data_IF_045814825766
#
_entry.id   IF_045814825766
#
_cell.length_a   1.000
_cell.length_b   1.000
_cell.length_c   1.000
_cell.angle_alpha   90.00
_cell.angle_beta   90.00
_cell.angle_gamma   90.00
#
_symmetry.space_group_name_H-M   'P 1'
#
loop_
_entity.id
_entity.type
_entity.pdbx_description
1 polymer ?
#
# COMPACT_ATOMS: atom_id res chain seq x y z
N UNK A 1 -9.38 38.23 -5.91
CA UNK A 1 -7.92 39.60 -5.61
C UNK A 1 -7.82 39.05 -3.92
N UNK A 2 -6.35 38.75 -3.57
CA UNK A 2 -5.89 38.81 -2.03
C UNK A 2 -5.82 40.06 -1.68
N UNK A 3 -6.61 40.01 -0.30
CA UNK A 3 -6.61 41.09 0.56
C UNK A 3 -5.35 41.99 0.76
N UNK A 4 -4.44 41.44 0.72
CA UNK A 4 -2.40 42.29 0.10
C UNK A 4 -2.11 42.68 -1.13
N UNK A 5 -3.12 42.77 -1.94
CA UNK A 5 -2.86 42.94 -3.08
C UNK A 5 -3.94 44.58 -3.08
N UNK A 6 -5.24 44.20 -2.12
CA UNK A 6 -6.29 45.43 -2.48
C UNK A 6 -5.64 46.43 -1.35
N UNK A 7 -4.69 46.21 -0.21
CA UNK A 7 -4.36 46.94 0.24
C UNK A 7 -3.08 47.80 0.24
N UNK A 8 -2.14 47.57 -0.71
CA UNK A 8 -1.50 47.92 -1.54
C UNK A 8 -1.80 48.58 -2.74
N UNK A 9 -3.08 48.60 -3.47
CA UNK A 9 -3.44 49.46 -4.41
C UNK A 9 -4.25 50.43 -3.79
N UNK A 10 -4.59 50.34 -2.56
CA UNK A 10 -5.68 51.86 -1.66
C UNK A 10 -4.92 51.93 -0.54
N UNK A 11 -3.47 51.65 -0.64
CA UNK A 11 -2.93 51.80 -0.08
C UNK A 11 -2.84 52.28 2.09
N UNK A 12 -3.73 51.04 2.08
CA UNK A 12 -4.31 50.73 3.58
C UNK A 12 -3.23 49.35 4.28
N UNK A 13 -3.79 49.07 5.63
CA UNK A 13 -3.33 47.51 6.05
C UNK A 13 -4.63 46.75 5.86
N UNK A 14 -3.88 45.60 5.25
CA UNK A 14 -4.70 44.13 4.69
C UNK A 14 -5.76 43.47 6.15
N UNK A 15 -5.72 44.58 7.58
CA UNK A 15 -6.85 43.92 8.03
C UNK A 15 -8.04 45.00 7.66
N UNK A 16 -7.57 46.54 7.61
CA UNK A 16 -8.29 47.82 7.09
C UNK A 16 -9.17 47.29 5.93
N UNK A 17 -8.29 46.71 4.88
CA UNK A 17 -8.97 46.56 3.40
C UNK A 17 -10.24 45.34 3.80
N UNK A 18 -9.59 44.49 4.56
CA UNK A 18 -10.78 43.31 4.79
C UNK A 18 -12.09 43.58 5.44
N UNK A 19 -12.04 44.56 6.72
CA UNK A 19 -13.27 45.26 7.09
C UNK A 19 -13.77 46.06 6.58
N UNK A 20 -13.22 46.79 5.47
CA UNK A 20 -14.18 47.46 4.46
C UNK A 20 -14.58 46.62 3.30
N UNK A 21 -14.37 45.63 2.89
CA UNK A 21 -15.13 44.82 2.41
C UNK A 21 -16.13 43.81 2.86
N UNK A 22 -15.82 43.56 4.17
CA UNK A 22 -16.62 42.88 4.72
C UNK A 22 -17.99 43.76 5.33
N UNK A 23 -17.58 44.81 5.58
CA UNK A 23 -18.77 46.17 5.90
C UNK A 23 -19.49 46.56 4.80
N UNK A 24 -18.83 46.58 3.75
CA UNK A 24 -19.31 46.74 2.35
C UNK A 24 -20.42 45.66 2.04
N UNK A 25 -20.11 44.41 2.48
CA UNK A 25 -20.72 42.81 2.13
C UNK A 25 -21.98 42.82 3.10
N UNK A 26 -22.31 43.40 4.30
CA UNK A 26 -23.36 43.81 5.03
C UNK A 26 -23.95 44.14 4.64
N UNK A 27 -23.92 45.72 4.02
CA UNK A 27 -24.36 46.97 3.59
C UNK A 27 -25.24 46.52 2.45
N UNK A 28 -25.06 45.38 1.41
CA UNK A 28 -25.20 45.46 0.23
C UNK A 28 -25.00 43.78 -0.05
N UNK A 29 -26.56 43.34 0.36
CA UNK A 29 -26.48 41.73 0.55
C UNK A 29 -26.66 40.94 -1.07
N UNK A 30 -27.14 42.10 -1.81
CA UNK A 30 -27.09 41.74 -3.48
C UNK A 30 -25.53 41.54 -3.81
N UNK A 31 -24.65 41.70 -4.05
CA UNK A 31 -23.00 41.76 -3.38
C UNK A 31 -22.50 40.67 -3.34
N UNK A 32 -21.89 39.83 -4.07
CA UNK A 32 -20.92 38.42 -3.86
C UNK A 32 -19.70 38.60 -3.45
N UNK A 33 -19.21 38.31 -2.76
CA UNK A 33 -17.54 38.20 -2.59
C UNK A 33 -16.63 36.94 -3.59
N UNK A 34 -16.07 38.01 -4.52
CA UNK A 34 -15.85 36.68 -5.48
C UNK A 34 -13.92 36.49 -5.08
N UNK A 35 -13.83 36.98 -3.92
CA UNK A 35 -12.18 36.72 -3.56
C UNK A 35 -11.84 35.41 -3.47
N UNK A 36 -11.21 34.98 -4.16
CA UNK A 36 -10.88 33.88 -4.19
C UNK A 36 -9.36 33.40 -3.09
N UNK A 37 -10.02 32.41 -2.51
CA UNK A 37 -9.35 31.74 -1.38
C UNK A 37 -8.14 31.49 -2.16
N UNK A 38 -6.46 31.68 -1.50
CA UNK A 38 -5.34 30.62 -1.92
C UNK A 38 -5.92 29.23 -2.12
N UNK A 39 -6.56 28.94 -3.06
CA UNK A 39 -6.15 27.53 -3.46
C UNK A 39 -4.87 26.95 -3.39
N UNK A 40 -4.12 26.07 -2.41
CA UNK A 40 -2.79 26.02 -1.93
C UNK A 40 -2.23 25.36 -0.53
N UNK A 41 -3.11 24.66 0.02
CA UNK A 41 -2.88 24.31 1.06
C UNK A 41 -2.62 22.74 0.47
N UNK A 42 -1.16 22.26 1.22
CA UNK A 42 -1.38 20.82 0.81
C UNK A 42 -2.78 19.96 1.93
N UNK A 43 -3.56 19.56 0.65
CA UNK A 43 -4.63 18.47 1.50
C UNK A 43 -4.01 17.56 2.13
N UNK A 44 -4.35 17.50 3.74
CA UNK A 44 -3.87 16.36 4.79
C UNK A 44 -4.03 15.06 3.94
N UNK A 45 -3.18 14.11 4.27
CA UNK A 45 -2.88 13.13 3.15
C UNK A 45 -4.43 12.23 4.22
N UNK A 46 -5.27 11.81 2.92
CA UNK A 46 -6.63 10.93 3.46
C UNK A 46 -6.37 9.76 4.36
N UNK A 47 -5.12 9.10 4.32
CA UNK A 47 -4.96 7.79 4.85
C UNK A 47 -3.38 8.06 5.64
N UNK A 48 -3.39 7.87 6.68
CA UNK A 48 -2.08 7.43 7.30
C UNK A 48 -1.06 6.46 7.27
N UNK A 49 0.02 6.52 6.03
CA UNK A 49 0.25 5.48 6.01
C UNK A 49 1.40 4.74 7.03
N UNK A 50 1.87 5.57 8.03
CA UNK A 50 2.64 5.15 9.33
C UNK A 50 1.47 3.86 10.31
N UNK A 51 0.22 4.00 9.62
CA UNK A 51 -0.61 3.02 10.49
C UNK A 51 -0.64 1.67 9.73
N UNK A 52 -0.95 2.24 8.31
CA UNK A 52 -1.03 0.87 7.04
C UNK A 52 -0.07 0.52 6.86
N UNK A 53 0.88 0.87 6.79
CA UNK A 53 2.64 0.28 6.02
C UNK A 53 2.60 -0.57 6.95
N UNK A 54 2.91 -0.80 8.39
CA UNK A 54 3.34 -2.03 9.22
C UNK A 54 2.67 -3.09 9.51
N UNK A 55 1.12 -2.86 9.30
CA UNK A 55 0.23 -4.05 9.39
C UNK A 55 0.62 -4.51 7.99
N UNK A 56 0.10 -3.59 6.77
CA UNK A 56 0.16 -4.62 5.41
C UNK A 56 1.27 -5.31 5.43
N UNK A 57 2.41 -4.85 5.50
CA UNK A 57 3.98 -5.56 5.44
C UNK A 57 3.91 -6.71 5.59
N UNK A 58 3.52 -7.45 6.99
CA UNK A 58 3.43 -9.37 6.82
C UNK A 58 2.41 -9.50 6.18
N UNK A 59 1.76 -8.92 6.04
CA UNK A 59 0.32 -9.44 5.04
C UNK A 59 0.72 -9.39 3.49
N UNK A 60 1.67 -8.83 3.32
CA UNK A 60 2.40 -8.28 1.83
C UNK A 60 3.02 -9.90 1.92
N UNK A 61 3.89 -9.84 2.90
CA UNK A 61 5.38 -11.00 3.03
C UNK A 61 4.68 -12.15 2.71
N UNK A 62 3.60 -12.75 3.58
CA UNK A 62 2.48 -13.66 3.38
C UNK A 62 2.13 -14.04 2.11
N UNK A 63 1.97 -12.80 0.88
CA UNK A 63 1.76 -14.07 -0.25
C UNK A 63 0.08 -12.83 -0.25
N UNK A 64 -0.49 -11.99 0.21
CA UNK A 64 -1.66 -11.35 0.25
C UNK A 64 -1.50 -10.48 -1.23
N UNK A 65 -2.30 -10.18 -1.91
CA UNK A 65 -3.03 -9.24 -3.00
C UNK A 65 -3.04 -7.92 -2.51
N UNK A 66 -2.13 -7.19 -3.13
CA UNK A 66 -2.40 -5.67 -3.26
C UNK A 66 -4.15 -5.21 -3.25
N UNK A 67 -5.13 -5.68 -3.96
CA UNK A 67 -6.73 -5.62 -3.94
C UNK A 67 -6.95 -6.26 -3.04
N UNK A 68 -6.48 -7.10 -2.13
CA UNK A 68 -7.01 -7.99 -0.91
C UNK A 68 -6.75 -6.85 0.11
N UNK A 69 -5.31 -6.47 0.49
CA UNK A 69 -5.11 -5.33 1.21
C UNK A 69 -5.90 -3.96 0.89
N UNK A 70 -5.99 -3.95 -0.13
CA UNK A 70 -6.97 -2.39 -0.22
C UNK A 70 -8.44 -2.12 0.24
N UNK A 71 -8.91 -3.72 0.24
CA UNK A 71 -10.06 -3.96 0.92
C UNK A 71 -9.45 -3.69 2.41
N UNK A 72 -9.21 -4.82 3.00
CA UNK A 72 -9.05 -4.67 4.35
C UNK A 72 -8.96 -3.05 4.79
N UNK A 73 -8.11 -2.57 4.55
CA UNK A 73 -7.81 -1.31 4.75
C UNK A 73 -8.73 -0.31 4.33
N UNK A 74 -9.96 -0.36 3.61
CA UNK A 74 -10.61 0.43 3.01
C UNK A 74 -10.26 1.71 2.35
N UNK A 75 -8.83 1.30 1.37
CA UNK A 75 -8.23 2.17 0.62
C UNK A 75 -8.29 1.59 -1.10
N UNK A 76 -7.08 2.76 -1.73
CA UNK A 76 -6.97 2.05 -2.93
C UNK A 76 -5.70 1.23 -2.99
N UNK A 77 -5.42 0.35 -3.74
CA UNK A 77 -4.21 -0.11 -4.72
C UNK A 77 -3.05 0.65 -4.22
N UNK A 78 -2.87 1.93 -5.15
CA UNK A 78 -2.06 2.97 -5.06
C UNK A 78 -1.65 3.44 -3.97
N UNK A 79 -2.52 3.85 -2.45
CA UNK A 79 -2.11 3.78 -1.22
C UNK A 79 -1.65 2.66 -0.40
N UNK A 80 -2.16 1.29 -0.78
CA UNK A 80 -1.42 0.35 -0.18
C UNK A 80 0.15 0.11 -0.87
N UNK A 81 0.58 0.57 -2.20
CA UNK A 81 1.62 0.35 -2.60
C UNK A 81 2.66 1.52 -1.80
N UNK A 82 1.91 2.90 -1.84
CA UNK A 82 2.64 3.66 -1.30
C UNK A 82 2.61 3.47 1.03
N UNK A 83 1.83 2.67 1.53
CA UNK A 83 2.22 2.63 2.72
C UNK A 83 3.11 1.31 2.58
N UNK A 84 3.22 0.58 1.70
CA UNK A 84 4.37 -0.38 2.13
C UNK A 84 5.86 -0.01 1.51
N UNK A 85 5.53 0.83 0.13
CA UNK A 85 7.11 1.42 0.13
C UNK A 85 7.56 2.29 1.33
N UNK A 86 6.52 3.12 2.01
CA UNK A 86 7.12 3.61 2.95
C UNK A 86 7.36 2.81 4.48
N UNK A 87 6.97 1.49 4.37
CA UNK A 87 7.19 0.78 5.93
C UNK A 87 8.84 0.38 5.09
N UNK A 88 8.84 -0.35 4.00
CA UNK A 88 10.40 -0.54 3.60
C UNK A 88 11.57 0.45 4.05
N UNK A 89 10.85 1.48 3.33
CA UNK A 89 11.97 2.40 3.57
C UNK A 89 12.13 2.88 4.87
N UNK A 90 11.22 3.16 5.77
CA UNK A 90 11.98 2.73 7.06
C UNK A 90 12.84 1.91 8.01
N UNK A 91 12.64 0.90 7.18
CA UNK A 91 14.44 -0.40 7.27
C UNK A 91 15.46 0.49 6.53
N UNK A 92 15.57 0.84 5.51
CA UNK A 92 16.27 1.11 4.51
C UNK A 92 16.04 0.26 3.87
N UNK A 93 15.37 -0.59 3.76
CA UNK A 93 15.09 -1.91 2.42
C UNK A 93 14.04 -1.15 1.10
N UNK A 94 14.36 -1.60 -0.47
CA UNK A 94 13.23 -1.49 -1.19
C UNK A 94 12.47 -2.42 -1.11
N UNK A 95 11.11 -2.46 -1.60
CA UNK A 95 9.86 -3.00 -1.80
C UNK A 95 10.41 -4.59 -2.50
N UNK A 96 9.90 -5.48 -2.03
CA UNK A 96 10.78 -6.83 -2.64
C UNK A 96 9.20 -6.86 -3.18
N UNK A 97 9.92 -7.24 -4.81
CA UNK A 97 8.96 -7.64 -6.00
C UNK A 97 8.25 -8.88 -5.81
N UNK A 98 6.94 -8.89 -6.43
CA UNK A 98 5.79 -10.25 -6.48
C UNK A 98 6.81 -11.28 -6.43
N UNK A 99 7.90 -11.18 -7.66
CA UNK A 99 8.71 -12.76 -7.76
C UNK A 99 9.42 -13.13 -7.14
N UNK A 100 9.82 -11.53 -6.72
CA UNK A 100 10.69 -12.14 -5.24
C UNK A 100 10.12 -12.89 -4.09
N UNK A 101 9.54 -12.42 -3.59
CA UNK A 101 8.50 -13.04 -2.72
C UNK A 101 7.82 -14.30 -3.14
N UNK A 102 7.77 -14.44 -4.30
CA UNK A 102 6.80 -15.76 -4.91
C UNK A 102 8.23 -16.93 -5.08
N UNK A 103 9.58 -16.28 -5.41
CA UNK A 103 10.68 -17.10 -4.87
C UNK A 103 11.16 -17.39 -3.47
N UNK A 104 11.17 -16.49 -2.47
CA UNK A 104 11.29 -16.84 -1.38
C UNK A 104 9.92 -18.22 -0.77
N UNK A 105 8.71 -18.02 -0.99
CA UNK A 105 7.73 -18.74 -0.50
C UNK A 105 8.17 -20.25 -1.19
N UNK A 106 8.83 -20.51 -2.63
CA UNK A 106 8.73 -21.47 -3.05
C UNK A 106 9.97 -22.17 -2.58
N UNK A 107 11.04 -21.47 -2.52
CA UNK A 107 12.53 -21.82 -1.40
C UNK A 107 11.79 -22.42 -0.09
N UNK A 108 10.73 -21.83 0.42
CA UNK A 108 10.28 -22.22 2.04
C UNK A 108 9.61 -23.49 1.84
N UNK A 109 8.53 -23.64 0.47
CA UNK A 109 8.12 -24.77 0.35
C UNK A 109 8.87 -25.70 0.16
N UNK A 110 9.95 -25.45 -0.83
CA UNK A 110 11.07 -26.86 -1.32
C UNK A 110 11.76 -27.13 0.03
N UNK A 111 11.95 -26.37 1.29
CA UNK A 111 12.61 -26.75 2.57
C UNK A 111 11.81 -27.63 3.25
N UNK A 112 10.68 -27.20 3.43
CA UNK A 112 9.61 -28.52 4.12
C UNK A 112 9.29 -29.43 3.40
N UNK A 113 9.55 -29.72 1.94
CA UNK A 113 9.74 -30.77 1.78
C UNK A 113 10.73 -32.00 1.76
N UNK A 114 11.69 -31.21 1.67
CA UNK A 114 13.01 -31.89 1.62
C UNK A 114 13.16 -32.01 3.33
N UNK A 115 12.89 -31.65 4.25
CA UNK A 115 12.40 -32.35 5.71
C UNK A 115 11.37 -33.02 5.29
N UNK A 116 10.94 -33.62 4.86
CA UNK A 116 9.95 -34.81 4.67
C UNK A 116 8.86 -34.79 4.96
N UNK A 117 8.06 -33.56 4.78
CA UNK A 117 7.02 -33.23 5.07
C UNK A 117 5.79 -34.06 3.82
N UNK A 118 4.70 -33.62 4.13
CA UNK A 118 3.58 -34.33 2.64
C UNK A 118 3.62 -32.77 2.37
N UNK A 119 2.62 -33.29 0.69
CA UNK A 119 1.67 -32.16 0.82
C UNK A 119 0.66 -31.68 1.49
N UNK A 120 0.31 -32.50 1.84
CA UNK A 120 -0.61 -32.15 3.28
C UNK A 120 -0.54 -31.10 3.95
N UNK A 121 0.63 -31.73 4.90
CA UNK A 121 1.37 -31.16 6.22
C UNK A 121 1.66 -29.48 5.87
N UNK A 122 2.09 -29.66 4.27
CA UNK A 122 3.12 -28.42 3.61
C UNK A 122 1.55 -27.46 3.29
N UNK A 123 0.88 -27.58 2.77
CA UNK A 123 -0.60 -26.87 2.48
C UNK A 123 -0.94 -26.47 3.97
N UNK A 124 -1.06 -27.33 4.91
CA UNK A 124 -1.72 -26.66 6.24
C UNK A 124 -0.90 -25.76 6.50
N UNK A 125 0.93 -26.18 6.74
CA UNK A 125 1.75 -25.07 7.09
C UNK A 125 2.02 -23.58 6.81
N UNK A 126 1.58 -23.67 5.20
CA UNK A 126 1.56 -23.05 4.28
C UNK A 126 0.17 -21.83 4.29
N UNK A 127 -1.00 -22.28 4.82
CA UNK A 127 -2.05 -22.16 4.87
C UNK A 127 -2.53 -21.83 3.14
N UNK A 128 -2.31 -22.82 2.49
CA UNK A 128 -2.77 -22.63 1.06
C UNK A 128 -2.80 -23.89 0.53
N UNK A 129 -3.69 -24.09 -0.80
CA UNK A 129 -4.42 -25.44 -1.41
C UNK A 129 -2.96 -26.03 -1.59
N UNK A 130 -3.44 -27.47 -1.86
CA UNK A 130 -2.08 -28.31 -2.62
C UNK A 130 -1.60 -28.36 -4.11
N UNK A 131 -2.43 -27.48 -4.80
CA UNK A 131 -2.32 -27.18 -6.20
C UNK A 131 -1.21 -26.07 -6.35
N UNK A 132 -1.61 -24.88 -5.17
CA UNK A 132 -0.29 -23.91 -4.83
C UNK A 132 0.74 -24.07 -4.48
N UNK A 133 0.84 -24.97 -3.63
CA UNK A 133 2.05 -25.58 -3.07
C UNK A 133 2.75 -26.88 -4.26
N UNK A 134 2.07 -26.97 -4.90
CA UNK A 134 2.67 -27.91 -6.50
C UNK A 134 3.20 -26.88 -6.84
N UNK A 135 2.63 -25.72 -7.37
CA UNK A 135 2.74 -24.50 -7.91
C UNK A 135 4.16 -24.12 -8.00
N UNK A 136 4.23 -24.16 -6.55
CA UNK A 136 5.90 -23.18 -5.77
C UNK A 136 6.56 -24.28 -6.02
N UNK A 137 6.48 -25.76 -5.35
CA UNK A 137 7.58 -26.70 -5.53
C UNK A 137 8.10 -26.87 -7.20
N UNK A 138 6.64 -26.66 -7.95
CA UNK A 138 7.62 -26.91 -9.50
C UNK A 138 8.25 -25.44 -9.92
N UNK A 139 8.38 -24.09 -9.26
CA UNK A 139 8.81 -23.32 -9.67
C UNK A 139 10.70 -23.05 -8.88
N UNK A 140 10.58 -24.25 -7.77
CA UNK A 140 11.54 -24.43 -7.33
C UNK A 140 12.40 -24.89 -8.31
N UNK A 141 11.72 -26.45 -8.87
CA UNK A 141 12.52 -27.15 -9.36
C UNK A 141 13.02 -27.15 -10.42
N UNK A 142 11.97 -26.44 -11.18
CA UNK A 142 12.32 -25.24 -12.57
C UNK A 142 13.88 -24.69 -12.36
N UNK A 143 13.26 -23.68 -11.31
CA UNK A 143 14.68 -23.17 -10.75
C UNK A 143 16.35 -23.23 -10.93
N UNK A 144 16.00 -25.16 -10.40
CA UNK A 144 17.42 -25.61 -10.40
C UNK A 144 17.73 -26.95 -11.79
N UNK A 145 16.52 -26.76 -12.66
CA UNK A 145 16.67 -26.93 -13.93
C UNK A 145 16.57 -28.54 -13.52
N UNK A 146 15.67 -29.02 -12.68
CA UNK A 146 15.11 -30.83 -12.43
C UNK A 146 13.56 -30.30 -12.40
N UNK A 147 13.17 -31.96 -12.97
CA UNK A 147 11.85 -32.39 -12.69
C UNK A 147 11.47 -32.43 -11.21
N UNK A 148 10.23 -32.00 -11.31
CA UNK A 148 9.09 -32.04 -9.99
C UNK A 148 9.04 -33.89 -10.09
N UNK A 149 9.38 -34.34 -8.74
CA UNK A 149 9.14 -36.09 -8.68
C UNK A 149 7.32 -35.89 -8.43
N UNK A 150 6.58 -36.89 -8.93
CA UNK A 150 5.68 -36.92 -8.63
C UNK A 150 5.21 -37.45 -7.16
N UNK A 151 4.67 -36.06 -6.47
CA UNK A 151 4.21 -36.29 -5.16
C UNK A 151 2.98 -37.21 -4.96
N UNK A 152 1.97 -37.53 -5.52
CA UNK A 152 1.16 -38.14 -5.80
C UNK A 152 0.85 -39.83 -4.34
N UNK A 153 1.86 -40.14 -4.85
CA UNK A 153 2.11 -41.50 -3.81
C UNK A 153 3.40 -41.40 -2.91
N UNK A 154 3.12 -41.21 -1.47
CA UNK A 154 4.17 -41.54 -0.49
C UNK A 154 4.35 -43.06 -0.97
N UNK A 155 5.48 -43.19 -1.09
CA UNK A 155 6.65 -44.55 -1.02
C UNK A 155 6.53 -44.86 0.18
N UNK A 156 5.22 -45.97 0.74
CA UNK A 156 5.11 -46.56 2.44
C UNK A 156 6.86 -47.85 1.73
N UNK A 157 7.54 -46.90 2.06
CA UNK A 157 8.93 -48.15 2.29
C UNK A 157 10.48 -47.02 2.18
N UNK A 158 10.40 -47.05 4.38
CA UNK A 158 11.45 -47.67 4.92
C UNK A 158 11.40 -47.56 6.15
#
# INVERSE_FOLDING_TARGET
>A
MPYAKLADEFDVTPPTARAAVEYYLETHPEAKDNVKLQCGGKRPPKFDLSKIGPEARPLWESGWSKLKLAGEFDCSPPTIDKALEWSYAQDGLSMPTKEELQKAISVKARKLLDEGNSLEEISEIMDCSDVTVRRYLKMSFEAEGKTMPDLRRKSSGA
#
